data_IF_799732172452
#
_entry.id   IF_799732172452
#
_cell.length_a   1.000
_cell.length_b   1.000
_cell.length_c   1.000
_cell.angle_alpha   90.00
_cell.angle_beta   90.00
_cell.angle_gamma   90.00
#
_symmetry.space_group_name_H-M   'P 1'
#
loop_
_entity.id
_entity.type
_entity.pdbx_description
1 polymer ?
#
# COMPACT_ATOMS: atom_id res chain seq x y z
N UNK A 1 11.13 30.85 -16.96
CA UNK A 1 11.74 30.07 -17.65
C UNK A 1 12.76 30.80 -17.52
N UNK A 2 14.42 30.36 -17.03
CA UNK A 2 15.35 31.04 -16.37
C UNK A 2 16.11 29.64 -16.02
N UNK A 3 17.00 28.35 -16.45
CA UNK A 3 18.02 28.12 -15.82
C UNK A 3 18.94 27.05 -17.17
N UNK A 4 18.69 27.10 -18.02
CA UNK A 4 19.24 26.43 -19.21
C UNK A 4 20.88 27.16 -20.05
N UNK A 5 21.78 28.63 -19.72
CA UNK A 5 22.80 28.29 -19.96
C UNK A 5 23.79 28.94 -18.57
N UNK A 6 24.65 27.81 -18.91
CA UNK A 6 26.15 28.00 -18.37
C UNK A 6 26.34 27.15 -17.15
N UNK A 7 26.18 25.89 -17.15
CA UNK A 7 27.58 24.88 -16.97
C UNK A 7 27.91 23.94 -17.82
N UNK A 8 28.39 24.14 -18.88
CA UNK A 8 29.08 23.48 -19.79
C UNK A 8 30.21 22.09 -19.43
N UNK A 9 29.46 21.10 -18.45
CA UNK A 9 30.35 20.38 -17.77
C UNK A 9 31.51 20.02 -19.01
N UNK A 10 32.79 20.27 -18.78
CA UNK A 10 33.91 20.07 -19.70
C UNK A 10 33.85 18.45 -20.38
N UNK A 11 33.88 17.81 -21.35
CA UNK A 11 33.96 16.51 -22.05
C UNK A 11 34.76 15.57 -20.44
N UNK A 12 35.73 16.00 -20.32
CA UNK A 12 36.62 15.25 -19.46
C UNK A 12 35.55 14.93 -18.20
N UNK A 13 34.98 16.31 -17.80
CA UNK A 13 34.25 15.87 -16.36
C UNK A 13 32.92 14.91 -16.60
N UNK A 14 32.12 14.90 -18.08
CA UNK A 14 31.28 13.91 -18.51
C UNK A 14 31.83 12.13 -18.46
N UNK A 15 33.10 12.42 -18.90
CA UNK A 15 33.74 11.25 -18.99
C UNK A 15 33.72 10.25 -17.73
N UNK A 16 34.29 11.23 -16.96
CA UNK A 16 34.19 10.83 -15.51
C UNK A 16 33.45 10.29 -14.68
N UNK A 17 31.86 11.49 -14.86
CA UNK A 17 30.70 11.08 -14.50
C UNK A 17 30.21 9.89 -14.51
N UNK A 18 30.42 9.52 -16.43
CA UNK A 18 29.85 8.46 -16.54
C UNK A 18 30.65 6.88 -16.10
N UNK A 19 31.60 7.19 -15.89
CA UNK A 19 32.79 6.48 -15.62
C UNK A 19 32.52 5.84 -13.76
N UNK A 20 32.21 6.70 -13.19
CA UNK A 20 31.87 6.76 -11.70
C UNK A 20 30.39 6.42 -11.71
N UNK A 21 29.35 6.53 -12.03
CA UNK A 21 27.99 5.89 -12.21
C UNK A 21 27.54 5.25 -13.15
N UNK A 22 28.27 4.28 -13.85
CA UNK A 22 28.94 3.00 -14.54
C UNK A 22 29.57 1.83 -13.44
N UNK A 23 30.33 2.20 -12.95
CA UNK A 23 31.35 1.87 -11.81
C UNK A 23 30.93 1.41 -10.57
N UNK A 24 30.21 2.05 -10.09
CA UNK A 24 28.71 2.39 -8.61
C UNK A 24 27.66 1.45 -9.23
N UNK A 25 26.92 1.51 -10.44
CA UNK A 25 25.81 0.88 -10.33
C UNK A 25 26.28 -0.65 -10.22
N UNK A 26 27.10 -1.03 -11.69
CA UNK A 26 28.09 -2.58 -11.82
C UNK A 26 28.45 -2.81 -10.31
N UNK A 27 28.80 -2.16 -9.13
CA UNK A 27 29.00 -2.92 -7.85
C UNK A 27 28.56 -2.92 -7.00
N UNK A 28 26.98 -2.27 -7.23
CA UNK A 28 25.60 -2.65 -6.81
C UNK A 28 25.54 -3.91 -7.23
N UNK A 29 24.94 -3.80 -8.36
CA UNK A 29 24.37 -5.19 -8.63
C UNK A 29 25.28 -6.47 -8.76
N UNK A 30 26.34 -6.56 -8.90
CA UNK A 30 27.14 -7.48 -8.86
C UNK A 30 28.04 -7.62 -7.22
N UNK A 31 28.02 -6.77 -6.76
CA UNK A 31 28.48 -6.82 -5.02
C UNK A 31 27.30 -7.17 -4.21
N UNK A 32 26.42 -6.52 -4.26
CA UNK A 32 25.28 -6.89 -3.13
C UNK A 32 25.17 -8.56 -3.24
N UNK A 33 24.98 -9.11 -4.25
CA UNK A 33 24.69 -10.69 -4.08
C UNK A 33 26.25 -11.58 -4.09
N UNK A 34 27.30 -10.91 -3.18
CA UNK A 34 28.37 -12.29 -3.42
C UNK A 34 28.12 -12.98 -1.87
N UNK A 35 26.35 -13.79 -1.57
CA UNK A 35 26.05 -15.00 -1.08
C UNK A 35 27.18 -16.05 -1.88
N UNK A 36 28.18 -16.30 -1.95
CA UNK A 36 28.02 -18.11 -3.00
C UNK A 36 29.40 -17.86 -3.42
N UNK A 37 29.83 -19.03 -4.29
CA UNK A 37 31.24 -19.64 -4.89
C UNK A 37 31.09 -18.58 -6.16
N UNK A 38 30.51 -17.86 -6.48
CA UNK A 38 30.60 -16.59 -7.96
C UNK A 38 31.75 -15.83 -7.51
N UNK A 39 32.81 -16.00 -8.08
CA UNK A 39 34.34 -15.09 -7.78
C UNK A 39 34.35 -14.07 -8.39
N UNK A 40 33.89 -14.01 -9.55
CA UNK A 40 34.26 -13.17 -10.69
C UNK A 40 33.03 -12.23 -10.51
N UNK A 41 33.27 -10.74 -11.10
CA UNK A 41 32.38 -9.86 -11.23
C UNK A 41 31.00 -10.01 -12.60
N UNK A 42 31.73 -10.70 -13.79
CA UNK A 42 31.16 -11.35 -14.68
C UNK A 42 30.15 -12.25 -14.52
N UNK A 43 30.73 -13.61 -14.07
CA UNK A 43 29.77 -14.38 -13.34
C UNK A 43 28.54 -13.92 -12.30
N UNK A 44 28.66 -12.98 -11.67
CA UNK A 44 28.00 -12.65 -10.91
C UNK A 44 26.75 -11.72 -11.28
N UNK A 45 27.48 -11.05 -12.83
CA UNK A 45 26.53 -10.08 -13.78
C UNK A 45 25.64 -11.59 -14.57
N UNK A 46 26.20 -12.15 -14.92
CA UNK A 46 25.45 -13.56 -15.72
C UNK A 46 24.40 -14.14 -14.89
N UNK A 47 24.69 -14.23 -13.70
CA UNK A 47 23.21 -15.11 -12.77
C UNK A 47 22.07 -14.09 -12.49
N UNK A 48 22.39 -13.42 -12.79
CA UNK A 48 21.55 -11.52 -12.75
C UNK A 48 21.02 -11.70 -13.78
N UNK A 49 21.82 -11.38 -15.39
CA UNK A 49 21.41 -11.25 -16.27
C UNK A 49 21.41 -9.80 -16.66
N UNK A 50 22.47 -9.38 -16.07
CA UNK A 50 22.80 -7.73 -15.74
C UNK A 50 24.26 -7.52 -16.85
N UNK A 51 24.10 -6.61 -18.08
CA UNK A 51 24.35 -6.30 -18.66
C UNK A 51 26.12 -6.06 -18.91
N UNK A 52 26.73 -7.46 -19.65
CA UNK A 52 28.61 -7.77 -19.25
C UNK A 52 29.33 -6.54 -19.53
N UNK A 53 28.87 -5.96 -20.50
CA UNK A 53 29.37 -4.63 -21.51
C UNK A 53 29.81 -3.91 -20.11
N UNK A 54 28.40 -3.25 -19.04
CA UNK A 54 28.97 -2.50 -18.07
C UNK A 54 29.86 -3.32 -16.86
N UNK A 55 29.71 -4.68 -16.68
CA UNK A 55 31.05 -5.02 -16.26
C UNK A 55 32.25 -5.14 -17.05
N UNK A 56 32.70 -5.00 -18.16
CA UNK A 56 33.77 -4.48 -18.70
C UNK A 56 34.52 -3.07 -18.71
N UNK A 57 33.02 -2.07 -19.36
CA UNK A 57 33.20 -0.89 -18.88
C UNK A 57 33.83 -0.39 -17.65
N UNK A 58 33.19 -0.84 -16.24
CA UNK A 58 33.55 -0.51 -14.76
C UNK A 58 35.51 -1.14 -14.84
N UNK A 59 35.66 -2.41 -15.68
CA UNK A 59 36.98 -3.10 -15.60
C UNK A 59 38.05 -2.23 -16.14
N UNK A 60 37.69 -1.66 -17.40
CA UNK A 60 38.42 -0.93 -18.38
C UNK A 60 39.01 0.39 -17.36
N UNK A 61 37.80 1.26 -16.63
CA UNK A 61 37.68 2.46 -16.19
C UNK A 61 38.61 2.52 -14.65
N UNK A 62 38.63 1.22 -14.16
CA UNK A 62 39.14 0.64 -13.10
C UNK A 62 40.87 0.71 -13.33
N UNK A 63 41.37 0.15 -14.05
CA UNK A 63 42.80 0.13 -15.08
C UNK A 63 42.95 1.73 -15.38
N UNK A 64 42.65 2.37 -15.20
CA UNK A 64 42.20 3.80 -16.10
C UNK A 64 42.52 3.99 -17.38
N UNK A 65 41.71 2.82 -18.14
CA UNK A 65 41.36 2.96 -19.61
C UNK A 65 40.11 3.75 -19.79
N UNK A 66 39.69 5.02 -20.17
CA UNK A 66 38.49 5.41 -20.05
C UNK A 66 37.89 5.61 -21.39
N UNK A 67 36.60 3.91 -21.71
CA UNK A 67 36.30 4.02 -23.03
C UNK A 67 35.47 5.56 -23.58
N UNK A 68 35.23 5.65 -24.37
CA UNK A 68 34.94 6.39 -25.74
C UNK A 68 33.28 6.94 -25.20
N UNK A 69 32.80 8.32 -25.17
CA UNK A 69 31.93 8.61 -24.54
C UNK A 69 30.41 8.48 -25.04
N UNK A 70 30.35 7.89 -26.53
CA UNK A 70 29.44 7.53 -27.21
C UNK A 70 28.94 5.76 -26.52
N UNK A 71 29.98 4.92 -25.94
CA UNK A 71 30.61 3.92 -25.92
C UNK A 71 29.76 3.72 -24.32
N UNK A 72 29.96 4.67 -23.39
CA UNK A 72 29.79 5.15 -22.10
C UNK A 72 28.29 5.37 -22.15
N UNK A 73 27.78 5.98 -23.14
CA UNK A 73 25.93 6.65 -23.49
C UNK A 73 25.39 5.04 -23.41
N UNK A 74 26.33 4.72 -24.39
CA UNK A 74 25.51 3.37 -24.89
C UNK A 74 25.24 2.23 -23.41
N UNK A 75 26.21 2.36 -22.87
CA UNK A 75 26.22 0.91 -21.72
C UNK A 75 25.43 1.83 -20.74
N UNK A 76 25.28 3.27 -20.68
CA UNK A 76 24.39 3.78 -19.86
C UNK A 76 22.81 3.17 -19.79
N UNK A 77 22.78 3.58 -21.31
CA UNK A 77 21.29 3.17 -21.54
C UNK A 77 20.86 1.67 -21.60
N UNK A 78 22.02 0.54 -22.00
CA UNK A 78 21.58 -0.42 -21.53
C UNK A 78 21.31 -0.82 -19.87
N UNK A 79 21.98 0.08 -19.26
CA UNK A 79 22.16 -0.39 -17.95
C UNK A 79 20.98 0.48 -17.33
N UNK A 80 20.13 1.59 -17.73
CA UNK A 80 19.29 1.96 -17.59
C UNK A 80 17.84 1.12 -18.35
N UNK A 81 17.84 0.71 -19.27
CA UNK A 81 16.88 -0.35 -19.60
C UNK A 81 16.89 -1.31 -18.67
N UNK A 82 17.91 -2.55 -17.98
CA UNK A 82 17.83 -3.31 -16.81
C UNK A 82 17.27 -3.09 -15.94
N UNK A 83 18.02 -2.01 -15.42
CA UNK A 83 16.96 -1.53 -14.28
C UNK A 83 15.92 -1.08 -14.18
N UNK A 84 15.37 -0.26 -15.76
CA UNK A 84 13.67 -0.20 -15.71
C UNK A 84 12.89 -1.69 -15.63
N UNK A 85 13.25 -2.62 -16.92
CA UNK A 85 12.32 -3.76 -16.87
C UNK A 85 12.63 -5.27 -15.33
N UNK A 86 13.80 -4.97 -14.64
CA UNK A 86 13.74 -5.57 -13.28
C UNK A 86 13.81 -5.02 -12.35
N UNK A 87 13.54 -3.71 -12.28
CA UNK A 87 13.47 -3.23 -10.56
C UNK A 87 12.46 -2.15 -10.67
N UNK A 88 12.38 -0.66 -11.53
CA UNK A 88 11.64 -0.06 -11.45
C UNK A 88 9.79 -0.77 -11.70
N UNK A 89 9.30 -1.68 -12.82
CA UNK A 89 8.11 -2.19 -13.32
C UNK A 89 7.57 -3.00 -12.15
N UNK A 90 8.53 -3.78 -11.04
CA UNK A 90 8.23 -4.56 -10.82
C UNK A 90 7.80 -3.66 -9.13
N UNK A 91 8.81 -2.95 -8.60
CA UNK A 91 8.10 -1.74 -7.98
C UNK A 91 7.04 -1.45 -7.97
N UNK A 92 7.06 -0.68 -9.27
CA UNK A 92 5.63 -0.19 -9.29
C UNK A 92 4.37 -0.63 -9.30
N UNK A 93 4.49 -2.29 -9.88
CA UNK A 93 3.49 -2.98 -9.31
C UNK A 93 3.21 -3.31 -7.75
N UNK A 94 4.44 -3.34 -7.04
CA UNK A 94 4.51 -3.50 -5.35
C UNK A 94 3.79 -2.71 -4.85
N UNK A 95 3.98 -1.38 -5.45
CA UNK A 95 3.43 -0.04 -4.85
C UNK A 95 1.80 0.16 -5.04
N UNK A 96 1.60 -0.53 -6.72
CA UNK A 96 0.04 -0.11 -6.47
C UNK A 96 -0.66 -1.22 -5.77
N UNK A 97 -0.27 -2.18 -5.94
CA UNK A 97 -0.75 -3.44 -4.29
C UNK A 97 -0.77 -3.05 -3.12
N UNK A 98 0.26 -2.20 -2.70
CA UNK A 98 0.20 -1.74 -1.41
C UNK A 98 -0.91 -0.53 -1.42
N UNK A 99 -1.20 0.62 -2.03
CA UNK A 99 -1.88 1.56 -2.46
C UNK A 99 -3.33 0.82 -2.48
N UNK A 100 -4.04 -0.13 -3.12
CA UNK A 100 -4.76 -1.06 -3.21
C UNK A 100 -5.26 -1.66 -1.44
N UNK A 101 -4.00 -2.18 -1.32
CA UNK A 101 -4.54 -2.57 0.24
C UNK A 101 -5.06 -1.42 1.68
N UNK A 102 -4.29 -0.52 0.91
CA UNK A 102 -4.86 0.69 2.07
C UNK A 102 -6.04 1.28 2.08
N UNK A 103 -6.30 1.44 0.75
CA UNK A 103 -7.89 1.58 0.11
C UNK A 103 -8.89 0.83 0.95
N UNK A 104 -8.64 -0.59 0.62
CA UNK A 104 -9.58 -1.99 1.12
C UNK A 104 -9.71 -1.46 2.35
N UNK A 105 -8.56 -1.72 3.21
CA UNK A 105 -8.41 -1.32 4.47
C UNK A 105 -9.63 -0.71 4.88
N UNK A 106 -8.76 1.47 4.46
CA UNK A 106 -10.11 2.20 4.77
C UNK A 106 -11.38 2.07 4.45
N UNK A 107 -11.76 1.04 3.56
CA UNK A 107 -13.51 1.31 3.49
C UNK A 107 -14.04 0.15 4.03
N UNK A 108 -13.06 -0.89 4.62
CA UNK A 108 -13.70 -1.66 5.94
C UNK A 108 -13.85 -1.23 6.91
N UNK A 109 -13.15 0.24 7.26
CA UNK A 109 -12.59 0.84 8.65
C UNK A 109 -13.98 1.93 8.58
N UNK A 110 -14.26 2.52 7.93
CA UNK A 110 -15.84 3.15 7.13
C UNK A 110 -17.55 2.76 7.36
N UNK A 111 -16.98 0.70 6.78
CA UNK A 111 -18.09 0.18 6.85
C UNK A 111 -18.20 -0.14 8.15
N UNK A 112 -17.39 -0.67 8.97
CA UNK A 112 -17.24 -0.82 9.91
C UNK A 112 -17.87 -0.04 11.13
N UNK A 113 -17.39 1.43 11.17
CA UNK A 113 -17.52 2.66 11.67
C UNK A 113 -19.39 3.26 11.47
N UNK A 114 -19.65 2.69 10.17
CA UNK A 114 -21.11 2.74 9.42
C UNK A 114 -21.75 1.82 10.39
N UNK A 115 -21.85 0.72 10.71
CA UNK A 115 -22.74 -0.63 11.09
C UNK A 115 -22.96 -0.45 12.58
N UNK A 116 -21.52 0.30 13.21
CA UNK A 116 -21.74 0.75 14.50
C UNK A 116 -22.77 1.48 14.88
N UNK A 117 -23.06 2.35 14.22
CA UNK A 117 -24.22 3.37 14.07
C UNK A 117 -24.97 2.29 13.73
N UNK A 118 -25.86 1.72 14.26
CA UNK A 118 -26.82 0.99 14.33
C UNK A 118 -27.70 2.10 14.61
N UNK A 119 -29.36 1.52 14.01
CA UNK A 119 -30.33 2.65 13.92
C UNK A 119 -30.41 3.38 15.67
N UNK A 120 -29.63 4.45 16.07
CA UNK A 120 -30.47 5.19 16.89
C UNK A 120 -31.55 5.48 17.17
N UNK A 121 -32.19 4.82 17.62
CA UNK A 121 -33.71 4.85 18.31
C UNK A 121 -33.73 6.86 18.24
N UNK A 122 -34.53 7.59 17.31
CA UNK A 122 -35.10 8.86 17.57
C UNK A 122 -35.17 8.63 18.82
N UNK A 123 -35.45 9.88 19.71
CA UNK A 123 -35.56 9.74 20.89
C UNK A 123 -37.39 10.29 20.89
N UNK A 124 -37.64 10.36 19.98
CA UNK A 124 -39.28 10.04 18.75
C UNK A 124 -39.81 8.65 18.68
N UNK A 125 -38.67 7.84 18.66
CA UNK A 125 -39.44 6.20 18.75
C UNK A 125 -39.23 5.75 20.20
N UNK A 126 -38.17 6.33 21.13
CA UNK A 126 -38.34 6.06 22.63
C UNK A 126 -39.44 6.56 23.48
N UNK A 127 -39.97 7.63 22.91
CA UNK A 127 -40.91 8.67 23.25
C UNK A 127 -42.31 7.89 23.31
N UNK A 128 -42.08 7.49 22.17
CA UNK A 128 -43.78 6.92 21.20
C UNK A 128 -43.93 5.65 21.89
N UNK A 129 -43.12 4.50 21.99
CA UNK A 129 -42.73 3.41 23.06
C UNK A 129 -43.33 3.66 24.45
N UNK A 130 -42.60 4.81 25.01
CA UNK A 130 -43.05 5.25 26.67
C UNK A 130 -44.35 5.44 26.34
N UNK A 131 -44.90 6.23 25.84
CA UNK A 131 -46.58 6.54 25.24
C UNK A 131 -47.27 5.68 25.23
N UNK A 132 -46.34 4.59 24.09
CA UNK A 132 -47.96 3.31 24.18
C UNK A 132 -47.73 2.60 25.31
N UNK A 133 -46.80 2.56 26.23
CA UNK A 133 -46.55 2.00 27.82
C UNK A 133 -47.21 2.13 28.80
N UNK A 134 -47.24 3.85 28.73
CA UNK A 134 -48.18 4.37 29.62
C UNK A 134 -49.85 4.36 28.94
N UNK A 135 -50.23 4.39 28.03
CA UNK A 135 -51.49 4.14 27.58
C UNK A 135 -51.97 2.65 27.97
N UNK A 136 -51.04 2.11 27.38
CA UNK A 136 -51.83 0.25 28.29
C UNK A 136 -51.58 -0.06 29.36
N UNK A 137 -51.27 1.30 30.29
CA UNK A 137 -51.29 0.75 31.86
C UNK A 137 -52.54 1.72 32.41
N UNK A 138 -52.82 2.89 31.74
CA UNK A 138 -53.75 3.54 31.92
C UNK A 138 -55.59 3.08 31.68
N UNK A 139 -55.57 2.00 30.67
CA UNK A 139 -56.16 0.86 30.69
C UNK A 139 -56.61 0.06 31.21
N UNK A 140 -55.77 -0.52 32.32
CA UNK A 140 -55.32 -1.89 33.08
C UNK A 140 -56.30 -1.33 34.68
N UNK A 141 -56.01 -0.01 34.77
CA UNK A 141 -56.65 0.64 35.82
C UNK A 141 -57.93 1.20 35.88
N UNK A 142 -58.71 1.01 34.80
CA UNK A 142 -60.42 1.66 34.37
C UNK A 142 -61.06 0.64 34.52
N UNK A 143 -60.41 -0.30 34.66
CA UNK A 143 -61.35 -2.22 34.56
C UNK A 143 -61.90 -2.45 36.11
N UNK A 144 -61.30 -1.65 37.09
CA UNK A 144 -61.45 -2.16 38.77
C UNK A 144 -62.30 -1.21 39.51
N UNK A 145 -63.70 -0.57 39.35
CA UNK A 145 -64.51 -0.34 40.04
C UNK A 145 -65.61 -0.38 39.29
N UNK A 146 -66.39 -1.65 39.73
CA UNK A 146 -67.75 -1.24 40.29
C UNK A 146 -68.41 -2.69 41.67
N UNK A 147 -69.10 -2.82 42.12
CA UNK A 147 -69.38 -2.08 43.06
C UNK A 147 -70.22 -4.03 43.99
N UNK A 148 -69.76 -4.03 44.64
CA UNK A 148 -70.48 -5.40 45.28
C UNK A 148 -72.10 -5.31 45.60
N UNK A 149 -72.32 -6.34 44.70
CA UNK A 149 -73.68 -6.87 45.68
C UNK A 149 -74.03 -8.43 45.71
N UNK A 150 -74.52 -8.94 46.72
CA UNK A 150 -74.57 -10.07 47.58
C UNK A 150 -75.62 -11.22 46.88
N UNK A 151 -75.33 -12.16 47.14
CA UNK A 151 -76.27 -13.38 46.53
C UNK A 151 -76.04 -14.76 46.61
N UNK A 152 -75.39 -15.62 47.11
CA UNK A 152 -75.97 -17.48 47.87
C UNK A 152 -76.10 -18.43 46.85
N UNK A 153 -75.25 -18.98 47.30
CA UNK A 153 -75.81 -20.92 47.77
C UNK A 153 -75.77 -21.70 46.06
N UNK A 154 -75.06 -22.74 46.17
CA UNK A 154 -75.67 -24.23 45.87
C UNK A 154 -74.70 -25.26 45.70
N UNK A 155 -74.25 -25.54 46.64
CA UNK A 155 -73.82 -26.93 46.32
C UNK A 155 -74.09 -27.93 45.68
N UNK A 156 -73.89 -28.82 44.65
CA UNK A 156 -74.21 -30.15 44.65
C UNK A 156 -73.36 -31.21 44.03
N UNK A 157 -73.25 -31.92 44.56
CA UNK A 157 -71.80 -33.13 44.16
C UNK A 157 -72.34 -34.27 43.64
N UNK A 158 -71.57 -34.42 42.24
CA UNK A 158 -71.67 -36.03 41.81
C UNK A 158 -70.62 -36.37 40.74
#
# INVERSE_FOLDING_TARGET
>A
MLLDEEDEVSSGDVHQLYGAAISRVVHVMTGSFSMGSATTYRQRAQKIGFPEEAVEVRQRVAHGALPSLSEMRWVAALTLQFLYKNYWQLQRKELMALKKRQVVKRKREEVEVKQDSGPTHSIDDIQSLLKAAQETLEDTVAEEQQPATTAQTGWTIS
#
